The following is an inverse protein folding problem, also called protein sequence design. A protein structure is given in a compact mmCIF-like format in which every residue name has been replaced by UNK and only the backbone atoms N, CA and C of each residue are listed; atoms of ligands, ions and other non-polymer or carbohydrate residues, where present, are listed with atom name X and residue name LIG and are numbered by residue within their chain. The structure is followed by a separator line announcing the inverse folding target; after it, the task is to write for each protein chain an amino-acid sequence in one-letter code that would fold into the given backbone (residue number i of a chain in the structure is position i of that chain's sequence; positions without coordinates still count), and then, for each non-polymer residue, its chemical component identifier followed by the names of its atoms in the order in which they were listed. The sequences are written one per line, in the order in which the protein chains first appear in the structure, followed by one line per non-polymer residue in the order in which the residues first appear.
data_IF_711933815998
#
_entry.id   IF_711933815998
#
_cell.length_a   1.000
_cell.length_b   1.000
_cell.length_c   1.000
_cell.angle_alpha   90.00
_cell.angle_beta   90.00
_cell.angle_gamma   90.00
#
_symmetry.space_group_name_H-M   'P 1'
#
loop_
_entity.id
_entity.type
_entity.pdbx_description
1 polymer ?
#
# COMPACT_ATOMS: atom_id res chain seq x y z
N UNK A 1 2.85 -3.60 -26.14
CA UNK A 1 3.46 -4.37 -26.73
C UNK A 1 3.70 -5.74 -26.04
N UNK A 2 3.43 -6.90 -26.86
CA UNK A 2 3.93 -8.47 -25.87
C UNK A 2 4.82 -8.47 -27.35
N UNK A 3 5.80 -10.03 -26.60
CA UNK A 3 6.34 -10.73 -27.78
C UNK A 3 6.20 -12.19 -27.26
N UNK A 4 5.65 -13.20 -27.97
CA UNK A 4 5.19 -14.09 -27.90
C UNK A 4 6.49 -15.12 -28.26
N UNK A 5 6.67 -16.34 -27.63
CA UNK A 5 7.48 -17.19 -28.13
C UNK A 5 7.43 -18.90 -27.26
N UNK A 6 7.68 -19.78 -28.12
CA UNK A 6 7.44 -21.34 -27.40
C UNK A 6 8.95 -21.28 -26.44
N UNK A 7 8.88 -21.77 -25.35
CA UNK A 7 10.46 -22.85 -25.19
C UNK A 7 10.35 -23.93 -24.42
N UNK A 8 10.57 -24.69 -25.12
CA UNK A 8 10.15 -26.34 -25.01
C UNK A 8 10.83 -27.28 -26.62
N UNK A 9 10.64 -28.31 -26.58
CA UNK A 9 10.63 -29.25 -25.15
C UNK A 9 11.49 -29.21 -24.26
N UNK A 10 11.17 -28.97 -22.61
CA UNK A 10 12.17 -29.08 -22.14
C UNK A 10 11.80 -29.28 -20.84
N UNK A 11 12.60 -29.95 -19.95
CA UNK A 11 12.02 -30.95 -19.32
C UNK A 11 10.88 -31.34 -18.75
N UNK A 12 10.61 -31.58 -20.31
CA UNK A 12 9.32 -32.82 -20.78
C UNK A 12 8.08 -32.12 -20.79
N UNK A 13 8.57 -30.84 -20.64
CA UNK A 13 7.28 -29.76 -21.19
C UNK A 13 7.62 -28.87 -22.36
N UNK A 14 6.45 -28.45 -22.42
CA UNK A 14 6.57 -26.84 -23.34
C UNK A 14 5.71 -25.55 -22.60
N UNK A 15 6.20 -24.78 -22.94
CA UNK A 15 5.66 -23.52 -22.00
C UNK A 15 5.58 -22.65 -22.89
N UNK A 16 4.83 -21.42 -22.87
CA UNK A 16 4.42 -20.33 -23.74
C UNK A 16 4.58 -18.78 -23.05
N UNK A 17 6.14 -18.63 -23.53
CA UNK A 17 6.50 -17.53 -23.32
C UNK A 17 5.63 -16.19 -23.52
N UNK A 18 5.47 -14.83 -22.81
CA UNK A 18 4.92 -13.99 -23.14
C UNK A 18 5.70 -13.02 -22.26
N UNK A 19 6.15 -11.66 -22.81
CA UNK A 19 6.71 -10.94 -22.11
C UNK A 19 6.33 -9.45 -22.85
N UNK A 20 6.23 -8.65 -21.74
CA UNK A 20 5.99 -6.70 -22.22
C UNK A 20 6.89 -6.25 -22.77
N UNK A 21 7.52 -5.76 -23.43
CA UNK A 21 8.45 -4.80 -24.17
C UNK A 21 8.66 -3.38 -23.47
N UNK A 22 7.80 -2.95 -22.17
CA UNK A 22 7.90 -2.17 -21.96
C UNK A 22 8.02 -2.51 -20.27
N UNK A 23 7.38 -3.19 -19.83
CA UNK A 23 7.72 -3.06 -18.25
C UNK A 23 8.79 -4.40 -18.17
N UNK A 24 8.95 -5.46 -19.19
CA UNK A 24 9.68 -6.56 -18.92
C UNK A 24 9.44 -7.82 -18.16
N UNK A 25 7.81 -7.65 -18.16
CA UNK A 25 7.06 -8.31 -17.49
C UNK A 25 6.96 -9.74 -18.22
N UNK A 26 7.23 -10.94 -17.56
CA UNK A 26 7.62 -12.33 -17.92
C UNK A 26 6.29 -12.95 -17.26
N UNK A 27 5.72 -13.45 -18.52
CA UNK A 27 4.57 -14.96 -18.10
C UNK A 27 5.19 -16.50 -19.07
N UNK A 28 5.21 -17.26 -18.09
CA UNK A 28 5.74 -18.96 -18.34
C UNK A 28 4.44 -19.46 -18.14
N UNK A 29 4.07 -20.02 -19.14
CA UNK A 29 2.65 -20.63 -18.83
C UNK A 29 3.03 -22.34 -19.89
N UNK A 30 2.82 -23.31 -18.94
CA UNK A 30 3.26 -24.53 -19.35
C UNK A 30 2.08 -24.88 -20.29
N UNK A 31 2.07 -25.61 -21.50
CA UNK A 31 0.99 -25.96 -22.34
C UNK A 31 1.52 -27.64 -22.68
N UNK A 32 0.09 -28.23 -23.16
CA UNK A 32 -0.11 -29.57 -23.24
C UNK A 32 -0.15 -29.49 -25.48
N UNK A 33 0.53 -28.40 -25.83
CA UNK A 33 0.50 -28.80 -27.05
C UNK A 33 1.05 -27.35 -27.94
N UNK A 34 1.68 -27.12 -28.79
CA UNK A 34 2.21 -26.00 -29.49
C UNK A 34 0.81 -25.75 -30.39
N UNK A 35 -0.67 -25.35 -29.93
CA UNK A 35 -1.71 -25.30 -30.76
C UNK A 35 -2.26 -23.80 -30.85
N UNK A 36 -2.91 -23.37 -31.83
CA UNK A 36 -3.27 -22.29 -32.07
C UNK A 36 -4.50 -21.89 -30.82
N UNK A 37 -5.17 -23.18 -30.31
CA UNK A 37 -6.31 -23.08 -29.18
C UNK A 37 -5.71 -23.03 -27.83
N UNK A 38 -4.35 -23.68 -27.90
CA UNK A 38 -3.72 -23.46 -26.50
C UNK A 38 -3.35 -22.12 -26.65
N UNK A 39 -2.39 -21.55 -27.38
CA UNK A 39 -1.82 -20.26 -27.15
C UNK A 39 -3.20 -19.54 -27.29
N UNK A 40 -4.41 -19.20 -27.87
CA UNK A 40 -5.28 -18.23 -27.54
C UNK A 40 -6.27 -18.20 -26.14
N UNK A 41 -5.93 -19.44 -25.44
CA UNK A 41 -6.38 -20.07 -24.02
C UNK A 41 -6.03 -19.18 -22.79
N UNK A 42 -4.27 -19.44 -23.51
CA UNK A 42 -3.67 -18.51 -22.56
C UNK A 42 -3.62 -17.44 -22.44
N UNK A 43 -3.55 -16.72 -23.78
CA UNK A 43 -4.16 -15.03 -24.22
C UNK A 43 -4.99 -14.15 -23.72
N UNK A 44 -6.30 -15.84 -23.61
CA UNK A 44 -7.18 -14.87 -22.90
C UNK A 44 -7.31 -14.55 -21.15
N UNK A 45 -7.01 -15.45 -20.85
CA UNK A 45 -6.70 -15.82 -19.11
C UNK A 45 -5.55 -14.35 -18.84
N UNK A 46 -4.35 -14.05 -19.53
CA UNK A 46 -3.61 -13.04 -19.44
C UNK A 46 -4.35 -11.94 -19.70
N UNK A 47 -5.36 -11.43 -21.12
CA UNK A 47 -5.94 -10.96 -21.20
C UNK A 47 -6.99 -9.89 -19.94
N UNK A 48 -8.04 -11.16 -19.12
CA UNK A 48 -8.49 -10.70 -18.19
C UNK A 48 -7.47 -10.30 -17.18
N UNK A 49 -6.70 -10.57 -17.10
CA UNK A 49 -5.83 -9.98 -16.03
C UNK A 49 -4.57 -8.57 -16.05
N UNK A 50 -4.84 -8.23 -17.26
CA UNK A 50 -3.67 -7.42 -17.81
C UNK A 50 -4.77 -6.38 -18.72
N UNK A 51 -5.62 -6.61 -19.22
CA UNK A 51 -5.84 -5.63 -20.49
C UNK A 51 -5.50 -6.32 -21.29
N UNK A 52 -6.16 -5.58 -22.87
CA UNK A 52 -6.01 -6.40 -24.21
C UNK A 52 -4.39 -5.18 -24.61
N UNK A 53 -3.55 -6.04 -25.44
CA UNK A 53 -2.45 -5.37 -25.39
C UNK A 53 -2.76 -4.78 -27.18
N UNK A 54 -2.10 -3.40 -27.79
CA UNK A 54 -2.32 -2.83 -28.74
C UNK A 54 -1.37 -3.38 -30.05
N UNK A 55 -0.32 -4.26 -29.58
CA UNK A 55 0.87 -5.57 -30.83
C UNK A 55 0.62 -6.26 -29.83
N UNK A 56 0.92 -7.62 -30.08
CA UNK A 56 1.58 -8.84 -30.41
C UNK A 56 2.51 -8.85 -31.36
N UNK A 57 3.78 -9.45 -30.84
CA UNK A 57 5.06 -10.16 -31.86
C UNK A 57 5.28 -11.69 -31.40
N UNK A 58 5.23 -12.17 -32.53
CA UNK A 58 5.42 -13.60 -32.57
C UNK A 58 6.60 -13.79 -34.02
N UNK A 59 7.52 -15.08 -33.66
CA UNK A 59 7.81 -15.70 -35.19
C UNK A 59 6.66 -16.29 -35.54
N UNK A 60 7.11 -16.52 -37.29
CA UNK A 60 6.41 -17.31 -38.19
C UNK A 60 5.70 -19.05 -37.65
N UNK A 61 6.55 -19.30 -36.50
CA UNK A 61 5.50 -20.75 -36.01
C UNK A 61 3.59 -21.04 -36.46
N UNK A 62 3.33 -22.07 -36.36
CA UNK A 62 2.38 -22.60 -37.11
C UNK A 62 1.11 -22.32 -36.17
N UNK A 63 1.47 -22.27 -35.32
CA UNK A 63 -0.11 -21.82 -34.05
C UNK A 63 -0.15 -20.11 -33.89
N UNK A 64 0.77 -19.15 -34.24
CA UNK A 64 0.86 -17.82 -34.52
C UNK A 64 0.12 -17.54 -35.97
N UNK A 65 0.58 -18.21 -37.09
CA UNK A 65 -0.05 -17.89 -38.45
C UNK A 65 -1.26 -18.59 -38.75
N UNK A 66 -1.85 -18.78 -38.05
CA UNK A 66 -3.07 -20.00 -38.01
C UNK A 66 -4.24 -19.17 -38.56
N UNK A 67 -5.56 -19.18 -38.97
CA UNK A 67 -6.95 -18.65 -39.26
C UNK A 67 -7.31 -18.43 -38.04
N UNK A 68 -7.19 -19.27 -36.83
CA UNK A 68 -7.57 -19.22 -35.44
C UNK A 68 -6.93 -18.35 -34.78
N UNK A 69 -5.73 -17.83 -34.46
CA UNK A 69 -5.12 -16.81 -34.20
C UNK A 69 -4.71 -15.56 -35.13
N UNK A 70 -5.11 -15.74 -35.93
CA UNK A 70 -5.30 -14.21 -36.78
C UNK A 70 -6.97 -14.08 -36.60
N UNK A 71 -7.89 -14.32 -36.41
CA UNK A 71 -9.17 -13.99 -36.08
C UNK A 71 -9.44 -13.80 -34.87
N UNK A 72 -8.55 -14.22 -33.67
CA UNK A 72 -8.71 -13.77 -32.48
C UNK A 72 -8.10 -11.97 -32.36
N UNK A 73 -7.20 -12.63 -32.80
CA UNK A 73 -6.34 -10.70 -32.64
C UNK A 73 -7.26 -10.10 -33.31
N UNK A 74 -7.70 -9.89 -34.49
CA UNK A 74 -8.64 -9.03 -35.29
C UNK A 74 -9.73 -8.87 -34.35
N UNK A 75 -10.53 -10.03 -33.87
CA UNK A 75 -11.81 -9.66 -32.91
C UNK A 75 -11.38 -8.59 -31.74
N UNK A 76 -9.88 -8.85 -31.01
CA UNK A 76 -10.17 -8.36 -30.09
C UNK A 76 -8.87 -6.64 -30.19
N UNK A 77 -9.15 -6.24 -31.41
CA UNK A 77 -8.53 -5.31 -32.21
C UNK A 77 -7.02 -5.16 -31.71
N UNK A 78 -6.21 -6.06 -31.65
CA UNK A 78 -4.39 -6.67 -31.36
C UNK A 78 -4.00 -6.83 -32.80
N UNK A 79 -2.95 -5.94 -33.13
CA UNK A 79 -2.33 -5.60 -34.38
C UNK A 79 -1.17 -7.10 -34.11
N UNK A 80 -1.10 -7.82 -34.96
CA UNK A 80 -0.73 -9.16 -35.28
C UNK A 80 0.69 -8.53 -35.57
N UNK A 81 2.07 -8.81 -35.18
CA UNK A 81 3.52 -8.22 -35.89
C UNK A 81 4.31 -9.69 -35.87
N UNK A 82 4.62 -10.10 -37.26
CA UNK A 82 5.44 -11.56 -37.64
C UNK A 82 6.76 -11.12 -37.72
N UNK A 83 7.90 -12.22 -37.43
CA UNK A 83 9.17 -11.54 -37.12
C UNK A 83 9.85 -11.86 -38.95
N UNK A 84 10.39 -11.01 -39.91
CA UNK A 84 10.71 -11.44 -41.33
C UNK A 84 11.20 -12.46 -41.24
N UNK A 85 11.20 -13.57 -42.46
CA UNK A 85 11.95 -14.89 -42.33
C UNK A 85 13.40 -14.25 -42.33
N UNK A 86 14.57 -14.88 -41.58
CA UNK A 86 15.89 -14.55 -41.53
C UNK A 86 16.08 -13.26 -41.11
N UNK A 87 15.21 -12.77 -40.21
CA UNK A 87 15.73 -11.55 -39.02
C UNK A 87 15.17 -11.52 -38.03
N UNK A 88 15.79 -12.77 -36.63
CA UNK A 88 14.84 -13.15 -35.86
C UNK A 88 15.78 -11.78 -34.72
N UNK A 89 15.84 -10.99 -34.71
CA UNK A 89 16.20 -9.88 -34.41
C UNK A 89 14.79 -9.16 -33.64
N UNK A 90 13.92 -9.26 -34.77
CA UNK A 90 12.57 -9.11 -34.62
C UNK A 90 11.64 -9.59 -32.91
N UNK A 91 12.25 -10.51 -32.56
CA UNK A 91 11.49 -11.38 -31.43
C UNK A 91 12.49 -11.65 -30.40
N UNK A 92 13.83 -11.16 -30.80
CA UNK A 92 14.63 -11.37 -29.75
C UNK A 92 14.91 -10.73 -28.43
N UNK A 93 13.51 -10.35 -27.66
CA UNK A 93 13.07 -9.96 -27.20
C UNK A 93 12.64 -11.78 -26.20
N UNK A 94 11.71 -12.06 -26.33
CA UNK A 94 11.35 -13.37 -26.48
C UNK A 94 12.31 -14.66 -26.03
N UNK A 95 12.86 -14.41 -27.69
CA UNK A 95 13.82 -15.46 -27.38
C UNK A 95 15.17 -15.15 -25.88
N UNK A 96 15.30 -13.77 -25.69
CA UNK A 96 16.52 -13.89 -24.81
C UNK A 96 15.27 -13.94 -23.45
N UNK A 97 14.45 -13.91 -22.97
CA UNK A 97 13.34 -14.35 -22.22
C UNK A 97 13.30 -15.83 -21.98
N UNK A 98 13.00 -16.85 -22.81
CA UNK A 98 13.16 -17.96 -23.37
C UNK A 98 14.76 -18.17 -22.83
N UNK A 99 15.67 -17.80 -23.14
CA UNK A 99 17.14 -18.45 -22.67
C UNK A 99 17.32 -18.58 -21.01
N UNK A 100 17.03 -17.13 -20.62
CA UNK A 100 17.30 -16.88 -19.13
C UNK A 100 16.19 -18.04 -18.18
N UNK A 101 14.93 -17.99 -18.83
CA UNK A 101 13.81 -19.11 -18.06
C UNK A 101 14.66 -19.99 -18.42
N UNK A 102 15.40 -20.77 -19.18
CA UNK A 102 16.10 -22.36 -19.18
C UNK A 102 17.22 -21.92 -18.82
N UNK A 103 18.32 -21.09 -18.39
CA UNK A 103 19.08 -20.91 -17.75
C UNK A 103 18.59 -21.35 -16.00
N UNK A 104 17.51 -20.39 -15.81
CA UNK A 104 16.99 -20.60 -14.32
C UNK A 104 16.73 -21.73 -13.62
N UNK A 105 15.93 -22.07 -14.93
CA UNK A 105 15.58 -23.65 -14.19
C UNK A 105 16.54 -24.76 -14.66
N UNK A 106 17.29 -24.80 -14.90
CA UNK A 106 18.87 -25.81 -15.26
C UNK A 106 19.31 -25.34 -13.66
N UNK A 107 19.28 -23.85 -12.93
CA UNK A 107 20.34 -23.92 -11.66
C UNK A 107 19.69 -24.56 -10.66
N UNK A 108 17.76 -24.38 -10.73
CA UNK A 108 16.93 -24.50 -9.59
C UNK A 108 16.79 -26.21 -9.44
N UNK A 109 16.60 -27.05 -8.28
CA UNK A 109 15.76 -28.41 -8.03
C UNK A 109 14.85 -28.59 -7.43
N UNK A 110 14.44 -29.05 -7.14
CA UNK A 110 12.62 -29.80 -7.08
C UNK A 110 11.70 -29.69 -8.02
N UNK A 111 10.30 -29.54 -7.61
CA UNK A 111 9.04 -29.60 -8.72
C UNK A 111 9.37 -28.44 -9.42
N UNK A 112 8.81 -28.57 -10.74
CA UNK A 112 9.08 -27.86 -11.83
C UNK A 112 7.69 -26.34 -11.27
N UNK A 113 6.97 -26.43 -10.79
CA UNK A 113 5.97 -25.55 -10.79
C UNK A 113 6.11 -24.98 -9.79
N UNK A 114 6.86 -25.00 -8.65
CA UNK A 114 7.59 -24.22 -7.76
C UNK A 114 8.27 -23.69 -7.80
N UNK A 115 9.60 -23.97 -8.79
CA UNK A 115 10.73 -23.69 -9.73
C UNK A 115 10.20 -22.73 -10.41
N UNK A 116 9.44 -22.91 -11.20
CA UNK A 116 8.93 -21.26 -12.13
C UNK A 116 8.21 -20.29 -11.09
N UNK A 117 7.44 -20.96 -10.23
CA UNK A 117 6.78 -19.28 -9.68
C UNK A 117 8.13 -19.00 -8.72
N UNK A 118 9.09 -19.27 -8.61
CA UNK A 118 10.23 -18.77 -7.46
C UNK A 118 10.98 -18.06 -8.42
N UNK A 119 11.10 -18.68 -9.41
CA UNK A 119 11.82 -17.89 -10.52
C UNK A 119 11.08 -16.63 -11.54
N UNK A 120 9.75 -16.42 -11.50
CA UNK A 120 8.83 -15.55 -11.97
C UNK A 120 9.01 -14.23 -10.83
N UNK A 121 8.84 -14.62 -9.40
CA UNK A 121 8.39 -13.91 -8.45
C UNK A 121 10.03 -13.09 -8.48
N UNK A 122 11.22 -13.99 -8.29
CA UNK A 122 12.19 -13.06 -8.27
C UNK A 122 12.65 -12.10 -9.45
N UNK A 123 12.37 -12.67 -10.09
CA UNK A 123 12.51 -11.98 -11.75
C UNK A 123 11.26 -10.73 -11.44
N UNK A 124 10.48 -10.59 -11.25
CA UNK A 124 9.50 -9.43 -11.84
C UNK A 124 10.19 -8.84 -10.13
N UNK A 125 10.60 -8.98 -9.33
CA UNK A 125 10.77 -7.99 -8.38
C UNK A 125 12.26 -7.46 -8.67
N UNK A 126 13.38 -8.03 -9.21
CA UNK A 126 14.77 -7.52 -9.36
C UNK A 126 14.72 -6.37 -10.35
N UNK A 127 15.38 -5.41 -10.41
CA UNK A 127 15.72 -4.68 -11.37
C UNK A 127 16.24 -5.00 -12.47
N UNK A 128 15.63 -4.58 -13.77
CA UNK A 128 15.85 -5.19 -15.07
C UNK A 128 16.95 -4.31 -15.83
N UNK A 129 18.12 -4.47 -15.99
CA UNK A 129 19.45 -4.13 -16.61
C UNK A 129 19.12 -3.23 -17.47
N UNK A 130 18.07 -3.23 -18.80
CA UNK A 130 17.88 -2.53 -20.02
C UNK A 130 16.94 -1.38 -19.04
N UNK A 131 16.22 -1.32 -17.97
CA UNK A 131 15.10 -0.47 -17.75
C UNK A 131 15.57 0.16 -16.09
N UNK A 132 16.72 -0.47 -15.33
CA UNK A 132 16.75 0.02 -14.43
C UNK A 132 15.68 -0.20 -13.27
N UNK A 133 14.51 -0.46 -13.72
CA UNK A 133 13.40 -1.04 -12.62
C UNK A 133 13.00 -2.15 -12.42
N UNK A 134 12.26 -2.67 -11.43
CA UNK A 134 11.76 -3.84 -11.13
C UNK A 134 10.81 -3.93 -12.68
N UNK A 135 9.99 -5.02 -13.33
CA UNK A 135 9.42 -5.43 -14.00
C UNK A 135 7.97 -5.12 -13.74
N UNK A 136 7.78 -5.65 -11.50
CA UNK A 136 6.65 -5.35 -10.99
C UNK A 136 6.45 -3.92 -10.67
N UNK A 137 7.34 -3.14 -10.82
CA UNK A 137 7.06 -1.29 -10.40
C UNK A 137 6.50 -0.80 -11.52
N UNK A 138 7.32 -1.30 -12.98
CA UNK A 138 6.90 -0.86 -14.37
C UNK A 138 5.58 -0.93 -14.46
N UNK A 139 5.01 -2.12 -14.57
CA UNK A 139 3.46 -2.75 -14.81
C UNK A 139 2.36 -2.34 -13.68
N UNK A 140 2.78 -2.87 -12.48
CA UNK A 140 1.89 -2.85 -11.50
C UNK A 140 1.93 -1.67 -10.43
N UNK A 141 2.62 -0.51 -11.02
CA UNK A 141 3.01 0.37 -9.91
C UNK A 141 3.30 0.14 -8.42
N UNK A 142 3.90 -0.95 -8.03
CA UNK A 142 3.90 -1.58 -6.78
C UNK A 142 5.19 -2.10 -6.83
N UNK A 143 5.81 -2.44 -5.60
CA UNK A 143 6.95 -3.61 -5.16
C UNK A 143 6.10 -4.48 -4.60
N UNK A 144 6.05 -5.98 -5.33
CA UNK A 144 5.22 -6.96 -4.44
C UNK A 144 5.99 -7.42 -3.39
N UNK A 145 5.82 -7.51 -2.11
CA UNK A 145 6.32 -7.67 -1.14
C UNK A 145 6.95 -9.04 -0.71
N UNK A 146 8.14 -9.25 -0.62
CA UNK A 146 9.32 -10.54 -0.52
C UNK A 146 9.31 -10.91 0.76
N UNK A 147 9.83 -12.26 0.96
CA UNK A 147 10.38 -12.95 2.32
C UNK A 147 11.39 -12.02 2.58
N UNK A 148 12.13 -11.13 2.03
CA UNK A 148 13.32 -10.16 2.72
C UNK A 148 12.51 -9.22 3.34
N UNK A 149 11.46 -8.73 3.20
CA UNK A 149 10.98 -7.37 3.43
C UNK A 149 10.02 -7.79 4.74
N UNK A 150 9.86 -8.99 5.09
CA UNK A 150 9.45 -9.41 6.72
C UNK A 150 10.29 -9.34 7.38
N UNK A 151 11.89 -8.96 7.50
CA UNK A 151 13.12 -9.23 7.94
C UNK A 151 12.77 -7.46 8.26
N UNK A 152 12.68 -6.56 7.79
CA UNK A 152 12.47 -4.79 7.35
C UNK A 152 11.38 -4.88 8.73
N UNK A 153 11.60 -4.01 9.58
CA UNK A 153 10.85 -3.40 10.96
C UNK A 153 9.76 -2.98 9.85
N UNK A 154 8.13 -3.25 10.16
CA UNK A 154 7.62 -2.61 9.62
C UNK A 154 7.03 -0.88 10.10
N UNK A 155 6.95 -0.08 8.98
CA UNK A 155 7.15 1.58 9.63
C UNK A 155 5.51 1.66 10.36
N UNK A 156 4.34 0.88 10.10
CA UNK A 156 3.14 0.83 10.21
C UNK A 156 3.34 0.63 11.97
N UNK A 157 3.41 -0.77 11.89
CA UNK A 157 4.02 -0.98 13.69
C UNK A 157 4.38 0.13 14.46
N UNK A 158 5.54 0.44 13.93
CA UNK A 158 6.24 1.63 14.21
C UNK A 158 5.44 2.94 14.89
N UNK A 159 4.41 3.37 13.51
CA UNK A 159 4.22 3.97 13.91
C UNK A 159 2.54 4.24 15.30
N UNK A 160 2.09 3.26 15.11
CA UNK A 160 0.81 2.57 15.64
C UNK A 160 1.85 3.01 17.25
N UNK A 161 2.83 2.07 17.40
CA UNK A 161 3.44 2.36 18.99
C UNK A 161 3.77 3.74 19.17
N UNK A 162 4.02 4.38 18.58
CA UNK A 162 4.19 5.66 18.60
C UNK A 162 3.20 6.52 19.49
N UNK A 163 2.05 5.89 18.43
CA UNK A 163 0.59 6.97 18.79
C UNK A 163 0.17 6.43 19.83
N UNK A 164 0.28 5.12 20.38
CA UNK A 164 -0.05 4.52 21.67
C UNK A 164 0.76 5.46 22.68
N UNK A 165 1.89 5.59 22.71
CA UNK A 165 2.98 6.36 23.70
C UNK A 165 2.18 7.46 23.95
N UNK A 166 1.97 8.35 22.56
CA UNK A 166 1.32 9.97 22.92
C UNK A 166 0.08 9.74 23.42
N UNK A 167 -1.04 8.76 22.60
CA UNK A 167 -2.36 8.33 23.79
C UNK A 167 -2.28 8.31 25.23
N UNK A 168 -1.08 7.42 25.30
CA UNK A 168 -1.11 7.14 27.07
C UNK A 168 -0.53 8.41 27.50
N UNK A 169 0.44 9.19 27.51
CA UNK A 169 0.45 10.20 27.34
C UNK A 169 0.15 11.04 27.68
N UNK A 170 -0.96 11.78 26.56
CA UNK A 170 -1.83 12.66 26.61
C UNK A 170 -2.80 12.08 27.76
N UNK A 171 -3.21 11.11 27.90
CA UNK A 171 -4.49 10.55 28.89
C UNK A 171 -4.25 10.36 30.28
N UNK A 172 -2.78 10.32 30.75
CA UNK A 172 -2.21 10.36 32.02
C UNK A 172 -2.35 12.20 32.84
N UNK A 173 -2.52 13.03 32.10
CA UNK A 173 -3.16 14.25 32.53
C UNK A 173 -4.76 14.42 32.47
N UNK A 174 -5.49 13.43 32.01
CA UNK A 174 -6.99 13.83 31.77
C UNK A 174 -7.60 13.52 33.03
N UNK A 175 -8.19 14.22 33.80
CA UNK A 175 -9.28 13.85 34.67
C UNK A 175 -10.91 13.43 33.94
N UNK A 176 -11.34 11.99 34.82
CA UNK A 176 -12.79 11.76 34.15
C UNK A 176 -13.57 12.76 34.78
N UNK A 177 -14.02 14.21 33.75
CA UNK A 177 -15.58 14.04 34.04
C UNK A 177 -16.45 13.97 33.77
N UNK A 178 -17.29 13.10 34.47
CA UNK A 178 -18.67 12.69 34.12
C UNK A 178 -19.82 13.75 34.53
N UNK A 179 -20.98 13.77 33.54
CA UNK A 179 -21.79 15.02 33.96
C UNK A 179 -22.96 14.10 33.34
N UNK A 180 -24.24 14.34 34.07
CA UNK A 180 -25.34 13.61 33.53
C UNK A 180 -26.12 14.70 33.26
N UNK A 181 -27.43 14.71 32.52
CA UNK A 181 -28.12 14.88 32.24
C UNK A 181 -29.44 15.81 33.53
N UNK A 182 -29.12 17.20 33.12
CA UNK A 182 -30.12 17.76 34.67
C UNK A 182 -29.06 18.61 35.33
N UNK A 183 -27.45 18.22 35.36
CA UNK A 183 -26.62 18.90 36.54
C UNK A 183 -26.57 20.01 35.98
N UNK A 184 -26.68 21.08 36.74
CA UNK A 184 -26.14 22.56 37.20
C UNK A 184 -24.32 22.95 36.42
N UNK A 185 -24.12 23.45 36.15
CA UNK A 185 -23.20 23.74 35.37
C UNK A 185 -22.68 25.31 35.16
N UNK A 186 -21.39 25.36 35.15
CA UNK A 186 -20.47 26.69 34.41
C UNK A 186 -20.26 25.94 33.06
N UNK A 187 -20.00 26.90 31.81
CA UNK A 187 -19.87 26.91 31.11
C UNK A 187 -19.22 28.08 30.25
N UNK A 188 -18.02 27.59 29.80
CA UNK A 188 -16.79 28.80 29.46
C UNK A 188 -17.52 29.65 28.70
N UNK A 189 -17.27 31.08 28.63
CA UNK A 189 -17.86 32.08 27.64
C UNK A 189 -16.40 32.09 26.67
N UNK A 190 -16.62 32.13 24.86
CA UNK A 190 -16.05 32.39 24.35
C UNK A 190 -15.86 33.77 23.58
N UNK A 191 -17.34 34.38 24.14
CA UNK A 191 -17.94 35.55 23.51
C UNK A 191 -17.84 36.36 24.36
N UNK A 192 -16.83 36.26 25.38
CA UNK A 192 -16.70 37.86 26.37
C UNK A 192 -16.85 37.75 28.15
N UNK A 193 -17.10 38.49 28.11
CA UNK A 193 -17.47 38.75 29.69
C UNK A 193 -18.94 38.20 29.89
N UNK A 194 -19.15 37.29 31.44
CA UNK A 194 -18.00 36.78 32.41
C UNK A 194 -17.79 35.65 31.67
N UNK A 195 -16.18 35.05 32.32
CA UNK A 195 -15.43 33.90 32.00
C UNK A 195 -16.45 32.57 31.47
N UNK A 196 -16.98 32.45 32.89
CA UNK A 196 -18.09 31.53 32.73
C UNK A 196 -19.41 31.48 33.30
N UNK A 197 -20.84 31.01 32.32
CA UNK A 197 -21.98 31.26 32.16
C UNK A 197 -22.76 30.35 33.05
N UNK A 198 -23.64 30.39 33.66
CA UNK A 198 -24.20 29.68 34.68
C UNK A 198 -25.36 28.50 33.04
N UNK A 199 -25.51 27.32 33.70
CA UNK A 199 -26.28 26.93 32.55
C UNK A 199 -26.87 25.15 33.19
N UNK A 200 -27.58 24.57 32.42
CA UNK A 200 -27.95 23.07 32.50
C UNK A 200 -27.73 22.43 31.66
N UNK A 201 -27.28 20.54 31.86
CA UNK A 201 -26.69 19.67 30.89
C UNK A 201 -28.22 19.52 30.24
N UNK A 202 -28.66 19.25 29.19
CA UNK A 202 -29.63 18.90 28.80
C UNK A 202 -29.92 17.74 27.93
N UNK A 203 -28.59 17.21 27.37
CA UNK A 203 -28.51 16.01 26.69
C UNK A 203 -26.85 16.13 26.59
N UNK A 204 -26.29 14.49 25.92
CA UNK A 204 -25.33 14.18 25.91
C UNK A 204 -25.01 13.82 24.35
N UNK A 205 -24.47 14.69 23.45
CA UNK A 205 -24.24 14.15 22.26
C UNK A 205 -22.96 12.57 21.79
N UNK A 206 -22.17 12.54 23.01
CA UNK A 206 -21.32 11.74 22.76
C UNK A 206 -20.11 11.66 24.33
N UNK A 207 -19.46 11.25 24.38
CA UNK A 207 -18.55 10.69 25.63
C UNK A 207 -18.52 11.62 26.00
N UNK A 208 -17.31 12.90 25.02
CA UNK A 208 -17.44 13.97 25.59
C UNK A 208 -17.44 15.14 25.12
N UNK A 209 -18.94 15.36 24.49
CA UNK A 209 -19.53 16.48 24.76
C UNK A 209 -21.04 16.59 24.56
N UNK A 210 -21.36 17.90 25.48
CA UNK A 210 -23.07 18.04 26.02
C UNK A 210 -23.30 19.12 25.43
N UNK A 211 -24.75 18.98 25.43
CA UNK A 211 -25.68 19.99 25.07
C UNK A 211 -26.26 20.83 26.23
N UNK A 212 -25.89 21.93 26.64
CA UNK A 212 -26.23 23.00 27.67
C UNK A 212 -27.02 23.96 27.56
N UNK A 213 -28.11 24.21 27.80
CA UNK A 213 -28.99 24.96 28.12
C UNK A 213 -28.14 26.19 29.17
N UNK A 214 -28.20 27.14 28.68
CA UNK A 214 -27.96 28.37 29.96
C UNK A 214 -28.97 29.01 29.97
N UNK A 215 -29.11 30.02 31.47
CA UNK A 215 -29.96 30.90 32.20
C UNK A 215 -30.28 31.42 31.42
N UNK A 216 -30.08 32.06 30.20
CA UNK A 216 -31.09 33.01 28.93
C UNK A 216 -31.29 32.52 27.76
N UNK A 217 -31.74 30.95 28.02
CA UNK A 217 -32.56 30.02 27.04
C UNK A 217 -32.21 29.44 25.79
N UNK A 218 -30.82 29.88 25.69
CA UNK A 218 -30.12 29.67 24.82
C UNK A 218 -29.39 28.41 24.50
N UNK A 219 -28.98 27.36 23.69
CA UNK A 219 -27.99 25.81 23.40
C UNK A 219 -26.89 25.84 23.40
N UNK A 220 -26.10 25.35 23.91
CA UNK A 220 -24.62 25.65 23.37
C UNK A 220 -24.41 24.09 23.45
N UNK A 221 -23.32 23.51 22.49
CA UNK A 221 -22.78 22.88 22.59
C UNK A 221 -21.37 22.87 22.98
N UNK A 222 -20.65 21.50 24.06
CA UNK A 222 -18.94 22.11 24.60
C UNK A 222 -18.57 20.71 25.07
N UNK A 223 -17.79 20.59 24.80
CA UNK A 223 -16.55 19.95 25.29
C UNK A 223 -16.47 19.67 27.15
N UNK A 224 -15.99 18.36 27.65
CA UNK A 224 -16.56 18.60 28.62
C UNK A 224 -15.27 19.32 29.44
N UNK A 225 -14.14 19.42 28.81
CA UNK A 225 -13.37 20.69 29.06
C UNK A 225 -13.83 21.85 29.62
N UNK A 226 -14.44 22.62 28.75
CA UNK A 226 -15.29 23.73 28.86
C UNK A 226 -16.51 23.72 29.86
N UNK A 227 -16.83 22.80 30.61
CA UNK A 227 -17.92 22.67 31.87
C UNK A 227 -17.23 22.61 32.91
N UNK A 228 -17.80 22.64 34.06
CA UNK A 228 -17.69 22.85 35.59
C UNK A 228 -18.90 22.63 36.18
N UNK A 229 -18.79 21.64 37.38
CA UNK A 229 -19.59 21.23 38.30
C UNK A 229 -20.65 22.56 39.04
N UNK A 230 -21.09 22.97 38.59
CA UNK A 230 -22.22 24.10 39.54
C UNK A 230 -22.88 23.49 41.04
N UNK A 231 -21.62 23.79 42.08
CA UNK A 231 -22.53 23.27 43.56
C UNK A 231 -23.38 24.50 43.92
N UNK A 232 -24.68 23.55 43.76
CA UNK A 232 -25.61 24.37 44.84
C UNK A 232 -25.00 24.95 45.94
N UNK A 233 -25.50 26.13 46.60
CA UNK A 233 -25.04 26.66 47.65
C UNK A 233 -25.91 26.36 48.67
N UNK A 234 -25.72 25.43 48.99
CA UNK A 234 -25.89 24.63 50.58
C UNK A 234 -25.19 25.39 51.49
N UNK A 235 -25.55 26.42 52.49
CA UNK A 235 -24.72 26.81 53.49
C UNK A 235 -23.19 25.98 53.74
N UNK A 236 -21.97 26.72 53.76
CA UNK A 236 -20.85 27.18 54.45
C UNK A 236 -20.23 28.02 54.16
N UNK A 237 -20.18 29.02 54.52
CA UNK A 237 -18.85 30.11 54.29
C UNK A 237 -17.83 29.16 54.61
N UNK A 238 -16.87 29.46 54.14
CA UNK A 238 -15.03 28.45 54.10
C UNK A 238 -14.51 28.96 53.22
N UNK A 239 -13.73 30.66 53.85
CA UNK A 239 -12.67 30.66 52.71
C UNK A 239 -11.70 29.51 52.24
N UNK A 240 -11.47 30.05 50.85
CA UNK A 240 -10.33 29.00 50.19
C UNK A 240 -9.97 29.58 49.66
N UNK A 241 -8.25 29.93 49.77
CA UNK A 241 -7.44 30.64 48.90
C UNK A 241 -7.11 30.19 47.50
N UNK A 242 -7.10 31.15 46.43
CA UNK A 242 -6.70 31.45 45.43
C UNK A 242 -5.08 30.80 44.96
N UNK A 243 -5.28 29.35 45.07
CA UNK A 243 -3.87 28.77 44.12
C UNK A 243 -3.72 28.57 43.12
N UNK A 244 -3.07 30.07 42.48
CA UNK A 244 -2.64 29.98 40.87
C UNK A 244 -1.46 29.30 41.01
N UNK A 245 -1.40 28.05 40.21
CA UNK A 245 -0.12 27.42 39.72
C UNK A 245 0.08 27.78 38.51
N UNK A 246 1.43 28.13 38.47
CA UNK A 246 2.50 28.07 37.43
C UNK A 246 2.57 26.82 36.79
N UNK A 247 2.34 26.44 36.04
CA UNK A 247 2.51 25.73 34.88
C UNK A 247 4.45 26.42 34.01
N UNK A 248 4.99 25.37 34.71
CA UNK A 248 6.20 25.47 34.08
C UNK A 248 6.71 24.49 32.89
N UNK A 249 6.91 25.38 32.10
CA UNK A 249 7.53 24.56 30.69
C UNK A 249 7.97 23.81 31.27
N UNK A 250 7.80 22.71 30.23
CA UNK A 250 8.73 21.06 30.24
C UNK A 250 10.39 21.70 30.00
N UNK A 251 11.09 20.50 30.67
CA UNK A 251 12.19 20.30 29.78
C UNK A 251 12.92 20.62 29.30
N UNK A 252 13.45 21.32 28.23
CA UNK A 252 13.96 21.23 26.79
C UNK A 252 15.16 20.12 26.97
N UNK A 253 14.65 18.83 25.82
CA UNK A 253 15.29 18.02 25.99
C UNK A 253 16.58 18.30 25.21
N UNK A 254 17.65 18.23 25.58
CA UNK A 254 19.01 18.17 25.08
C UNK A 254 19.06 17.43 23.69
N UNK A 255 19.56 18.31 22.69
CA UNK A 255 19.84 17.67 21.72
C UNK A 255 21.17 17.10 21.49
N UNK A 256 21.10 15.56 21.47
CA UNK A 256 22.35 15.12 21.35
C UNK A 256 22.45 14.79 19.97
N UNK A 257 23.25 15.61 19.41
CA UNK A 257 24.16 15.43 17.76
C UNK A 257 24.79 13.81 17.79
N UNK A 258 24.21 13.35 16.57
CA UNK A 258 25.00 11.95 16.48
C UNK A 258 26.58 12.22 15.53
N UNK A 259 27.24 12.29 16.10
CA UNK A 259 29.30 12.07 15.69
C UNK A 259 28.87 11.34 14.48
N UNK A 260 29.82 12.03 13.27
CA UNK A 260 29.72 11.24 12.32
C UNK A 260 31.34 10.98 12.83
N UNK A 261 31.65 9.37 11.97
CA UNK A 261 33.02 8.84 12.09
C UNK A 261 33.45 9.47 10.99
N UNK A 262 34.58 9.96 11.42
CA UNK A 262 35.40 10.44 9.41
C UNK A 262 36.20 9.24 9.86
N UNK A 263 36.45 9.10 8.04
CA UNK A 263 37.57 8.57 7.58
C UNK A 263 38.40 7.79 7.88
N UNK A 264 38.41 6.82 6.86
CA UNK A 264 40.00 5.69 6.91
C UNK A 264 39.96 5.78 5.08
N UNK A 265 40.58 6.46 4.69
CA UNK A 265 41.72 6.11 2.87
C UNK A 265 42.26 4.90 3.40
N UNK A 266 42.87 4.06 2.38
CA UNK A 266 43.51 3.22 1.83
C UNK A 266 43.70 2.28 1.88
N UNK A 267 43.51 1.39 1.23
CA UNK A 267 44.43 0.74 0.71
C UNK A 267 43.24 -0.31 -0.55
#
# INVERSE_FOLDING_TARGET
RLHIDFAGPFLGRTFLIVVDAHSKWLEVTPVSSTSSQQVVRVLRNLFSTHGLPDVIVSDNGTAFTSVEFETFMKRNGIRHVRCAPYHPSSNGLAERAVQTFKEAMKKTKGDIDVRIARFLFQYRITPHATTGQSPAFLLLRRQPRSALDLMVPDVGSRVQKSQERQKVNHDQGVKVRLFSVGDAVFVKNFSGSPKWIPGRVIANRGPLSLVIQLDNESKVNRHVDHVRVREQEGDNAGEGEEADGDILPPPESAKADPEVPADRQEL
#
